data_IF_066733491713
#
_entry.id   IF_066733491713
#
_cell.length_a   1.000
_cell.length_b   1.000
_cell.length_c   1.000
_cell.angle_alpha   90.00
_cell.angle_beta   90.00
_cell.angle_gamma   90.00
#
_symmetry.space_group_name_H-M   'P 1'
#
loop_
_entity.id
_entity.type
_entity.pdbx_description
1 polymer ?
#
# COMPACT_ATOMS: atom_id res chain seq x y z
N UNK A 1 15.22 14.93 -11.13
CA UNK A 1 16.14 14.96 -10.27
C UNK A 1 14.99 13.65 -9.56
N UNK A 2 15.78 12.60 -9.24
CA UNK A 2 14.59 11.60 -8.61
C UNK A 2 13.97 11.78 -7.33
N UNK A 3 13.33 11.87 -6.41
CA UNK A 3 12.81 12.12 -5.10
C UNK A 3 13.82 11.23 -4.12
N UNK A 4 14.04 11.81 -3.12
CA UNK A 4 14.92 11.25 -1.39
C UNK A 4 14.38 9.58 -1.25
N UNK A 5 13.18 9.64 -1.60
CA UNK A 5 12.27 8.44 -1.60
C UNK A 5 12.59 7.50 -2.55
N UNK A 6 12.80 8.01 -3.99
CA UNK A 6 13.03 6.83 -4.83
C UNK A 6 14.26 6.58 -4.61
N UNK A 7 15.45 7.56 -4.38
CA UNK A 7 17.03 6.94 -3.84
C UNK A 7 17.01 5.64 -3.10
N UNK A 8 16.27 6.09 -1.91
CA UNK A 8 16.36 5.26 -0.91
C UNK A 8 15.71 3.65 -1.32
N UNK A 9 14.46 3.69 -1.85
CA UNK A 9 13.70 2.42 -2.47
C UNK A 9 14.52 1.90 -3.30
N UNK A 10 15.05 2.37 -4.09
CA UNK A 10 15.75 1.61 -5.79
C UNK A 10 16.93 0.95 -4.81
N UNK A 11 17.59 1.23 -3.44
CA UNK A 11 18.61 0.20 -2.87
C UNK A 11 17.72 -0.90 -2.38
N UNK A 12 16.32 -0.91 -2.39
CA UNK A 12 15.96 -2.12 -1.68
C UNK A 12 15.55 -3.36 -3.11
N UNK A 13 15.20 -3.07 -4.08
CA UNK A 13 14.56 -3.28 -5.11
C UNK A 13 15.16 -5.01 -5.18
N UNK A 14 16.29 -5.00 -5.22
CA UNK A 14 17.50 -6.05 -5.43
C UNK A 14 17.34 -7.03 -4.04
N UNK A 15 16.78 -6.40 -2.94
CA UNK A 15 17.14 -6.93 -1.38
C UNK A 15 16.68 -8.38 -1.48
N UNK A 16 17.61 -9.26 -1.05
CA UNK A 16 16.79 -10.98 -1.36
C UNK A 16 16.75 -11.13 0.48
N UNK A 17 16.87 -10.30 1.53
CA UNK A 17 16.80 -10.18 2.69
C UNK A 17 15.68 -9.48 3.44
N UNK A 18 15.34 -8.72 2.95
CA UNK A 18 14.19 -7.92 2.87
C UNK A 18 12.77 -8.30 3.68
N UNK A 19 12.25 -8.22 4.25
CA UNK A 19 11.14 -9.15 5.02
C UNK A 19 9.98 -8.63 4.79
N UNK A 20 10.30 -7.29 5.58
CA UNK A 20 8.97 -6.14 5.51
C UNK A 20 8.80 -4.81 5.09
N UNK A 21 7.97 -4.29 4.71
CA UNK A 21 7.81 -2.98 4.92
C UNK A 21 6.23 -2.75 5.22
N UNK A 22 6.78 -1.45 6.06
CA UNK A 22 5.81 -0.77 6.80
C UNK A 22 5.92 0.76 6.54
N UNK A 23 4.85 1.28 6.47
CA UNK A 23 4.40 2.70 5.48
C UNK A 23 3.64 2.97 6.60
N UNK A 24 3.56 3.94 7.34
CA UNK A 24 2.36 4.78 8.41
C UNK A 24 2.50 5.89 8.79
N UNK A 25 1.38 6.79 8.74
CA UNK A 25 1.19 8.37 8.67
C UNK A 25 2.20 9.07 7.91
N UNK A 26 2.15 8.85 6.33
CA UNK A 26 2.55 9.47 5.34
C UNK A 26 1.54 10.34 4.71
N UNK A 27 2.08 12.04 4.69
CA UNK A 27 1.01 12.45 4.41
C UNK A 27 1.93 12.97 2.63
N UNK A 28 1.29 13.13 1.81
CA UNK A 28 1.70 13.37 0.39
C UNK A 28 1.26 14.90 -0.32
N UNK A 29 1.98 15.56 -0.75
CA UNK A 29 1.57 17.10 -1.31
C UNK A 29 0.77 16.86 -2.45
N UNK A 30 0.98 15.61 -3.09
CA UNK A 30 0.32 15.74 -4.30
C UNK A 30 0.04 14.13 -4.76
N UNK A 31 -1.03 13.86 -5.94
CA UNK A 31 -1.84 12.23 -6.48
C UNK A 31 -0.23 12.07 -6.88
N UNK A 32 0.60 12.62 -7.62
CA UNK A 32 1.82 12.38 -8.26
C UNK A 32 2.80 11.51 -7.56
N UNK A 33 3.02 12.27 -6.62
CA UNK A 33 3.96 12.01 -4.96
C UNK A 33 3.89 10.37 -4.58
N UNK A 34 2.02 10.13 -4.63
CA UNK A 34 1.68 9.16 -3.89
C UNK A 34 1.61 7.66 -4.80
N UNK A 35 1.22 8.13 -6.45
CA UNK A 35 1.35 7.02 -7.44
C UNK A 35 3.21 6.88 -7.69
N UNK A 36 3.84 7.84 -7.60
CA UNK A 36 5.36 7.05 -7.74
C UNK A 36 6.01 6.22 -6.33
N UNK A 37 5.26 6.35 -5.31
CA UNK A 37 5.71 5.31 -3.82
C UNK A 37 5.27 4.21 -4.08
N UNK A 38 4.15 4.07 -4.38
CA UNK A 38 3.43 2.69 -4.50
C UNK A 38 3.50 2.05 -6.01
N UNK A 39 4.39 3.01 -6.93
CA UNK A 39 5.17 2.15 -8.49
C UNK A 39 6.77 1.38 -7.57
N UNK A 40 7.23 2.78 -6.74
CA UNK A 40 8.38 2.04 -6.14
C UNK A 40 8.42 0.65 -5.05
N UNK A 41 7.44 0.59 -4.50
CA UNK A 41 6.86 -0.64 -4.11
C UNK A 41 6.25 -1.72 -4.83
N UNK A 42 5.23 -1.75 -5.46
CA UNK A 42 5.35 -2.48 -6.24
C UNK A 42 6.65 -3.28 -6.83
N UNK A 43 7.72 -2.32 -7.65
CA UNK A 43 8.89 -2.86 -8.04
C UNK A 43 9.66 -3.74 -6.61
N UNK A 44 9.61 -3.18 -5.87
CA UNK A 44 10.35 -4.23 -4.40
C UNK A 44 9.38 -5.41 -4.37
N UNK A 45 8.41 -5.32 -4.40
CA UNK A 45 7.14 -6.38 -3.95
C UNK A 45 7.64 -7.66 -5.70
N UNK A 46 7.90 -7.01 -6.38
CA UNK A 46 7.99 -7.90 -7.90
C UNK A 46 9.22 -8.45 -7.20
N UNK A 47 10.56 -8.23 -7.16
CA UNK A 47 12.01 -8.73 -7.15
C UNK A 47 12.08 -8.88 -5.71
N UNK A 48 11.53 -8.88 -4.73
CA UNK A 48 12.37 -9.07 -3.52
C UNK A 48 11.48 -10.06 -2.76
N UNK A 49 12.37 -10.75 -1.38
CA UNK A 49 11.58 -11.41 -0.30
C UNK A 49 10.95 -11.04 0.50
N UNK A 50 10.38 -9.76 0.21
CA UNK A 50 8.94 -9.48 0.84
C UNK A 50 7.86 -10.07 1.62
N UNK A 51 7.11 -10.26 2.79
CA UNK A 51 6.44 -11.25 2.81
C UNK A 51 5.49 -10.36 3.59
N UNK A 52 5.70 -9.33 4.07
CA UNK A 52 5.22 -8.62 5.00
C UNK A 52 4.61 -6.77 4.16
N UNK A 53 3.46 -6.53 4.07
CA UNK A 53 3.52 -4.95 3.61
C UNK A 53 2.15 -4.72 4.73
N UNK A 54 2.91 -3.76 5.62
CA UNK A 54 1.40 -3.07 6.40
C UNK A 54 1.79 -1.32 5.59
N UNK A 55 0.03 -0.74 5.26
CA UNK A 55 0.23 0.39 5.26
C UNK A 55 -0.81 1.16 5.86
N UNK A 56 -0.71 2.14 6.77
CA UNK A 56 -2.11 2.64 7.72
C UNK A 56 -1.59 4.58 7.68
N UNK A 57 -2.75 4.18 7.62
CA UNK A 57 -2.86 6.11 7.71
C UNK A 57 -2.42 6.60 6.39
N UNK A 58 -2.92 5.75 5.22
CA UNK A 58 -1.47 6.63 3.99
C UNK A 58 -2.36 7.17 3.02
N UNK A 59 -4.02 7.25 3.05
CA UNK A 59 -4.57 7.67 1.99
C UNK A 59 -4.41 8.09 0.57
N UNK A 60 -4.35 6.15 0.46
CA UNK A 60 -3.62 6.14 -0.68
C UNK A 60 -4.39 6.33 -2.09
N UNK A 61 -4.35 6.57 -3.21
CA UNK A 61 -5.24 6.61 -4.47
C UNK A 61 -6.17 5.11 -5.19
N UNK A 62 -6.45 5.34 -5.99
CA UNK A 62 -6.33 4.28 -7.17
C UNK A 62 -5.24 4.01 -7.83
N UNK A 63 -4.77 5.18 -8.48
CA UNK A 63 -3.29 4.48 -8.83
C UNK A 63 -2.10 3.98 -8.12
N UNK A 64 -2.33 4.19 -7.16
CA UNK A 64 -1.76 3.75 -6.41
C UNK A 64 -1.56 2.72 -6.02
N UNK A 65 -3.38 1.94 -5.95
CA UNK A 65 -3.33 0.50 -5.85
C UNK A 65 -3.35 -0.22 -7.11
N UNK A 66 -3.17 -0.01 -8.08
CA UNK A 66 -2.95 -0.29 -9.67
C UNK A 66 -1.36 -0.16 -9.32
N UNK A 67 -1.14 0.28 -9.01
CA UNK A 67 0.64 0.24 -9.21
C UNK A 67 1.23 -0.81 -8.38
N UNK A 68 0.38 -0.73 -7.08
CA UNK A 68 0.62 -2.00 -5.95
C UNK A 68 0.70 -3.45 -6.96
N UNK A 69 -1.18 -3.34 -7.13
CA UNK A 69 -1.08 -4.43 -8.06
C UNK A 69 -0.38 -5.34 -9.38
N UNK A 70 0.54 -3.87 -9.65
CA UNK A 70 1.43 -4.36 -11.42
C UNK A 70 2.44 -5.24 -10.39
N UNK A 71 3.05 -4.88 -9.50
CA UNK A 71 4.21 -5.15 -8.84
C UNK A 71 3.73 -6.96 -8.46
N UNK A 72 2.70 -7.30 -8.03
CA UNK A 72 1.96 -8.42 -7.53
C UNK A 72 1.62 -9.22 -8.79
N UNK A 73 1.10 -8.79 -10.04
CA UNK A 73 1.09 -9.51 -11.15
C UNK A 73 1.53 -10.45 -11.82
N UNK A 74 1.29 -11.83 -12.11
CA UNK A 74 2.02 -12.62 -13.40
C UNK A 74 3.44 -13.32 -12.34
N UNK A 75 3.22 -13.00 -11.02
CA UNK A 75 4.97 -13.30 -10.19
C UNK A 75 4.63 -13.91 -8.95
N UNK A 76 4.78 -15.64 -9.73
CA UNK A 76 4.67 -16.46 -8.59
C UNK A 76 6.34 -16.27 -7.74
N UNK A 77 6.85 -15.45 -7.80
CA UNK A 77 8.23 -15.20 -6.76
C UNK A 77 7.81 -14.06 -5.64
N UNK A 78 6.88 -13.51 -6.17
CA UNK A 78 6.43 -12.73 -4.72
C UNK A 78 5.99 -13.57 -3.74
N UNK A 79 6.51 -13.35 -2.53
CA UNK A 79 6.34 -13.58 -1.29
C UNK A 79 5.64 -12.96 -0.42
N UNK A 80 4.61 -12.21 -1.06
CA UNK A 80 4.03 -11.51 0.22
C UNK A 80 3.10 -12.80 0.73
N UNK A 81 2.78 -12.78 2.12
CA UNK A 81 1.69 -13.47 2.73
C UNK A 81 1.10 -12.91 3.74
N UNK A 82 1.32 -11.78 3.77
CA UNK A 82 0.68 -10.77 5.04
C UNK A 82 1.01 -9.17 4.08
N UNK A 83 -0.92 -9.04 4.37
CA UNK A 83 -1.28 -7.87 3.70
C UNK A 83 -1.72 -7.11 4.90
N UNK A 84 -1.45 -5.52 5.54
CA UNK A 84 -1.88 -5.65 6.34
C UNK A 84 -2.31 -3.54 5.66
N UNK A 85 -3.85 -3.10 5.82
CA UNK A 85 -4.17 -2.05 5.09
C UNK A 85 -5.46 -1.31 6.15
N UNK A 86 -4.64 -0.33 7.21
CA UNK A 86 -5.31 0.47 8.25
C UNK A 86 -5.58 1.87 7.75
N UNK A 87 -7.14 2.30 7.26
CA UNK A 87 -7.20 3.46 6.70
C UNK A 87 -6.59 4.33 6.00
N UNK A 88 -6.32 2.94 4.98
CA UNK A 88 -5.39 3.27 4.14
C UNK A 88 -5.72 3.72 3.03
N UNK A 89 -6.72 4.19 2.76
CA UNK A 89 -7.51 4.94 0.91
C UNK A 89 -8.09 5.68 1.36
N UNK A 90 -8.08 6.60 -0.25
CA UNK A 90 -8.61 8.18 0.34
C UNK A 90 -9.94 8.45 -0.20
N UNK A 91 -10.47 7.29 -1.14
CA UNK A 91 -11.62 6.90 -1.45
C UNK A 91 -12.46 5.70 -1.52
N UNK A 92 -13.76 6.01 -1.51
CA UNK A 92 -14.60 4.70 -2.12
C UNK A 92 -14.35 3.99 -3.51
N UNK A 93 -13.59 4.19 -4.05
CA UNK A 93 -13.27 4.56 -5.69
C UNK A 93 -11.75 3.54 -5.44
N UNK A 94 -10.87 3.67 -4.72
CA UNK A 94 -9.92 3.04 -4.17
C UNK A 94 -9.70 1.82 -3.71
N UNK A 95 -11.01 1.83 -2.88
CA UNK A 95 -11.03 0.01 -1.99
C UNK A 95 -11.38 -0.43 -3.44
N UNK A 96 -12.01 0.00 -4.88
CA UNK A 96 -12.06 -1.33 -5.74
C UNK A 96 -11.23 -1.47 -6.29
N UNK A 97 -10.08 -1.21 -6.51
CA UNK A 97 -8.96 -1.16 -6.98
C UNK A 97 -7.60 -1.84 -5.74
N UNK A 98 -8.15 -1.89 -4.34
CA UNK A 98 -7.72 -2.99 -3.34
C UNK A 98 -8.03 -4.07 -3.44
N UNK A 99 -8.97 -4.61 -4.58
CA UNK A 99 -9.50 -5.88 -4.88
C UNK A 99 -8.96 -6.47 -5.44
N UNK A 100 -7.87 -5.56 -6.50
CA UNK A 100 -6.88 -6.35 -7.39
C UNK A 100 -5.60 -6.25 -7.07
N UNK A 101 -5.25 -5.49 -5.82
CA UNK A 101 -3.88 -6.05 -4.99
C UNK A 101 -4.33 -7.45 -4.52
N UNK A 102 -5.49 -7.60 -3.85
CA UNK A 102 -5.34 -8.84 -3.12
C UNK A 102 -5.34 -9.94 -4.26
N UNK A 103 -6.22 -10.16 -5.71
CA UNK A 103 -6.24 -11.45 -6.56
C UNK A 103 -4.91 -11.43 -6.81
N UNK A 104 -4.22 -10.15 -6.83
CA UNK A 104 -3.03 -10.88 -7.84
C UNK A 104 -1.99 -11.49 -6.49
N UNK A 105 -1.98 -11.05 -5.19
CA UNK A 105 -1.46 -11.78 -4.09
C UNK A 105 -1.41 -13.51 -3.91
N UNK A 106 -1.69 -14.15 -5.22
CA UNK A 106 -1.69 -15.58 -4.75
C UNK A 106 -1.04 -16.35 -3.73
N UNK A 107 -0.20 -16.00 -2.59
CA UNK A 107 0.06 -16.29 -1.72
C UNK A 107 -0.44 -15.89 -0.72
N UNK A 108 -1.18 -14.75 -0.42
CA UNK A 108 -1.63 -14.15 0.49
C UNK A 108 -2.43 -15.09 1.67
N UNK A 109 -1.65 -15.39 2.82
CA UNK A 109 -2.36 -16.17 3.82
C UNK A 109 -3.06 -15.16 4.88
N UNK A 110 -2.41 -13.80 5.61
CA UNK A 110 -2.88 -12.83 5.96
C UNK A 110 -3.85 -11.70 5.97
N UNK A 111 -4.47 -11.30 6.00
CA UNK A 111 -5.35 -10.43 4.94
C UNK A 111 -5.72 -9.60 6.71
N UNK A 112 -5.22 -8.10 7.06
CA UNK A 112 -6.10 -7.39 7.93
C UNK A 112 -6.15 -5.93 6.98
N UNK A 113 -7.16 -5.86 7.11
CA UNK A 113 -8.10 -4.39 7.09
C UNK A 113 -9.24 -3.31 8.16
N UNK A 114 -8.55 -2.46 8.48
CA UNK A 114 -9.67 -1.67 9.49
C UNK A 114 -10.06 -0.16 8.47
N UNK A 115 -10.99 0.32 9.09
CA UNK A 115 -11.37 1.69 8.46
C UNK A 115 -11.47 2.32 9.94
N UNK A 116 -10.82 3.24 10.08
CA UNK A 116 -11.56 4.78 11.04
C UNK A 116 -12.92 5.31 10.53
N UNK A 117 -13.52 4.72 11.21
CA UNK A 117 -15.64 4.86 10.70
C UNK A 117 -15.11 6.42 10.64
N UNK A 118 -15.74 7.27 10.23
CA UNK A 118 -16.09 8.86 10.62
C UNK A 118 -16.68 8.98 12.25
N UNK A 119 -15.80 9.69 12.99
CA UNK A 119 -16.63 10.09 14.37
C UNK A 119 -17.73 11.06 14.17
N UNK A 120 -18.55 9.88 14.33
CA UNK A 120 -20.00 10.66 14.74
C UNK A 120 -19.97 11.31 15.83
N UNK A 121 -19.96 12.37 16.34
CA UNK A 121 -19.73 13.67 16.57
C UNK A 121 -21.67 13.49 16.91
N UNK A 122 -22.37 12.69 18.14
CA UNK A 122 -23.31 13.09 18.84
C UNK A 122 -23.37 14.31 19.33
N UNK A 123 -23.82 15.50 17.76
CA UNK A 123 -24.55 16.62 17.95
C UNK A 123 -25.26 16.38 19.60
N UNK A 124 -25.23 16.68 20.51
CA UNK A 124 -26.23 16.66 21.85
C UNK A 124 -27.23 17.98 21.33
N UNK A 125 -28.27 18.15 20.52
CA UNK A 125 -29.20 18.93 20.63
C UNK A 125 -29.68 19.32 21.75
N UNK A 126 -29.00 20.85 21.58
CA UNK A 126 -29.33 22.05 22.81
C UNK A 126 -30.91 21.92 22.17
N UNK A 127 -32.24 21.99 22.69
CA UNK A 127 -33.13 22.48 23.39
C UNK A 127 -33.09 24.14 23.68
#
# INVERSE_FOLDING_TARGET
MPSEREVLLRGFRRSTVLRAIRVEGLTWRSLAEVESLCLQLGEILKASSVKELTIVNCRLSAGCFLNLASGLRGNYESKLDSLELRNAWESSSAVRHMADVIHRATRLETLEIGFRGPHVRHGRGGR
#
